data_IF_667448627716
#
_entry.id   IF_667448627716
#
_cell.length_a   1.000
_cell.length_b   1.000
_cell.length_c   1.000
_cell.angle_alpha   90.00
_cell.angle_beta   90.00
_cell.angle_gamma   90.00
#
_symmetry.space_group_name_H-M   'P 1'
#
loop_
_entity.id
_entity.type
_entity.pdbx_description
1 polymer ?
#
# COMPACT_ATOMS: atom_id res chain seq x y z
N UNK A 1 21.88 -13.24 -11.64
CA UNK A 1 20.64 -12.77 -10.68
C UNK A 1 20.00 -11.25 -11.02
N UNK A 2 19.03 -10.65 -11.01
CA UNK A 2 18.45 -9.73 -11.29
C UNK A 2 18.65 -8.79 -10.20
N UNK A 3 19.64 -7.96 -10.27
CA UNK A 3 19.96 -6.69 -9.39
C UNK A 3 18.81 -6.21 -8.86
N UNK A 4 18.65 -5.58 -7.89
CA UNK A 4 17.43 -4.61 -7.58
C UNK A 4 17.41 -3.36 -7.76
N UNK A 5 16.43 -2.81 -8.67
CA UNK A 5 16.52 -1.37 -8.97
C UNK A 5 17.13 0.06 -7.97
N UNK A 6 16.76 -0.16 -6.80
CA UNK A 6 18.09 0.82 -5.59
C UNK A 6 19.20 0.60 -5.54
N UNK A 7 19.67 -0.54 -6.64
CA UNK A 7 21.35 -0.58 -6.06
C UNK A 7 22.05 -0.45 -7.36
N UNK A 8 21.12 -0.03 -9.03
CA UNK A 8 21.80 0.25 -10.09
C UNK A 8 21.82 1.84 -10.63
N UNK A 9 20.47 2.65 -10.32
CA UNK A 9 20.64 3.95 -10.17
C UNK A 9 19.80 4.55 -9.28
N UNK A 10 20.37 5.79 -8.73
CA UNK A 10 18.87 7.13 -8.08
C UNK A 10 17.76 6.70 -9.31
N UNK A 11 16.13 6.70 -8.49
CA UNK A 11 15.28 6.50 -8.84
C UNK A 11 14.63 7.28 -10.46
N UNK A 12 15.08 8.97 -10.04
CA UNK A 12 14.72 9.62 -11.14
C UNK A 12 16.05 9.42 -12.53
N UNK A 13 16.65 8.58 -11.79
CA UNK A 13 17.75 7.53 -13.53
C UNK A 13 17.39 6.41 -13.86
N UNK A 14 16.89 5.79 -13.12
CA UNK A 14 16.53 4.55 -13.40
C UNK A 14 14.94 4.47 -14.12
N UNK A 15 14.28 5.27 -13.67
CA UNK A 15 13.03 5.42 -14.01
C UNK A 15 12.65 6.25 -14.92
N UNK A 16 13.61 6.29 -16.40
CA UNK A 16 13.66 6.76 -17.07
C UNK A 16 12.33 7.08 -18.14
N UNK A 17 12.38 7.65 -19.92
CA UNK A 17 10.98 7.42 -20.76
C UNK A 17 10.95 6.01 -21.16
N UNK A 18 12.10 5.02 -20.93
CA UNK A 18 11.80 3.56 -21.61
C UNK A 18 11.65 2.61 -20.48
N UNK A 19 12.40 2.92 -19.58
CA UNK A 19 11.56 2.26 -18.77
C UNK A 19 10.58 2.46 -17.98
N UNK A 20 10.16 3.78 -17.97
CA UNK A 20 8.58 3.92 -17.28
C UNK A 20 7.50 3.26 -17.88
N UNK A 21 7.74 3.80 -19.25
CA UNK A 21 6.95 3.20 -20.70
C UNK A 21 6.48 1.31 -20.62
N UNK A 22 8.02 0.66 -19.90
CA UNK A 22 7.77 -0.54 -20.00
C UNK A 22 7.91 -1.16 -19.01
N UNK A 23 7.51 -0.61 -17.89
CA UNK A 23 7.04 -0.93 -17.01
C UNK A 23 5.50 -0.83 -16.54
N UNK A 24 4.63 0.23 -17.34
CA UNK A 24 3.40 0.57 -17.42
C UNK A 24 2.77 -0.52 -18.63
N UNK A 25 3.33 -0.84 -19.56
CA UNK A 25 3.02 -1.88 -20.75
C UNK A 25 3.06 -3.08 -19.86
N UNK A 26 3.50 -3.19 -18.96
CA UNK A 26 3.51 -4.96 -18.96
C UNK A 26 2.39 -5.44 -17.86
N UNK A 27 1.99 -6.24 -18.52
CA UNK A 27 0.48 -6.85 -17.96
C UNK A 27 0.49 -7.35 -16.50
N UNK A 28 1.86 -7.91 -16.50
CA UNK A 28 2.46 -8.67 -15.36
C UNK A 28 2.43 -7.61 -13.82
N UNK A 29 3.41 -6.59 -14.42
CA UNK A 29 3.09 -5.21 -13.71
C UNK A 29 1.94 -5.17 -12.75
N UNK A 30 1.62 -4.40 -13.93
CA UNK A 30 0.04 -3.64 -13.66
C UNK A 30 -0.75 -4.67 -12.68
N UNK A 31 -0.90 -5.91 -12.99
CA UNK A 31 -1.62 -7.13 -11.78
C UNK A 31 -1.12 -6.93 -10.91
N UNK A 32 0.36 -7.22 -10.60
CA UNK A 32 0.90 -6.98 -9.18
C UNK A 32 0.61 -5.63 -8.67
N UNK A 33 0.92 -4.76 -9.04
CA UNK A 33 0.58 -3.75 -8.70
C UNK A 33 -0.78 -2.81 -7.93
N UNK A 34 -2.05 -3.21 -8.73
CA UNK A 34 -3.15 -3.36 -8.71
C UNK A 34 -3.67 -4.30 -7.13
N UNK A 35 -2.84 -5.92 -7.12
CA UNK A 35 -3.17 -6.38 -5.81
C UNK A 35 -2.83 -5.28 -4.83
N UNK A 36 -1.35 -5.50 -4.82
CA UNK A 36 -0.63 -4.89 -3.58
C UNK A 36 -1.33 -3.77 -2.77
N UNK A 37 -1.89 -2.73 -4.25
CA UNK A 37 -2.59 -1.32 -3.78
C UNK A 37 -3.73 -1.50 -3.24
N UNK A 38 -4.92 -3.01 -3.98
CA UNK A 38 -5.98 -3.48 -3.16
C UNK A 38 -5.74 -3.91 -1.92
N UNK A 39 -4.65 -4.26 -1.50
CA UNK A 39 -3.97 -4.80 0.12
C UNK A 39 -3.70 -3.87 0.44
N UNK A 40 -3.18 -2.71 0.25
CA UNK A 40 -2.67 -1.61 0.98
C UNK A 40 -4.10 -0.67 1.37
N UNK A 41 -4.95 -0.90 0.97
CA UNK A 41 -6.58 -0.05 1.16
C UNK A 41 -7.20 -0.73 1.55
N UNK A 42 -7.23 -2.25 1.90
CA UNK A 42 -7.57 -3.04 2.40
C UNK A 42 -7.10 -3.19 4.32
N UNK A 43 -5.41 -2.72 4.14
CA UNK A 43 -4.94 -2.47 5.46
C UNK A 43 -5.42 -0.74 6.39
N UNK A 44 -5.50 -0.14 5.10
CA UNK A 44 -5.48 0.85 5.30
C UNK A 44 -6.98 1.25 6.27
N UNK A 45 -7.97 0.41 6.10
CA UNK A 45 -9.32 0.11 6.77
C UNK A 45 -9.86 1.30 6.86
N UNK A 46 -10.54 2.23 5.83
CA UNK A 46 -11.00 3.29 5.81
C UNK A 46 -12.58 3.18 6.27
N UNK A 47 -13.27 4.16 6.59
CA UNK A 47 -14.41 4.17 7.31
C UNK A 47 -15.76 3.40 5.74
N UNK A 48 -16.39 2.51 5.77
CA UNK A 48 -17.43 2.14 5.35
C UNK A 48 -19.04 3.06 4.74
N UNK A 49 -18.28 4.53 4.37
CA UNK A 49 -19.61 5.22 4.38
C UNK A 49 -20.18 5.92 3.54
N UNK A 50 -19.15 5.45 1.90
CA UNK A 50 -19.76 6.28 1.42
C UNK A 50 -19.16 7.35 1.15
N UNK A 51 -18.36 8.28 2.09
CA UNK A 51 -17.93 9.27 1.93
C UNK A 51 -16.44 9.10 1.45
N UNK A 52 -16.46 9.85 -0.16
CA UNK A 52 -14.57 9.98 -0.45
C UNK A 52 -13.80 10.63 0.22
N UNK A 53 -12.54 9.83 0.07
CA UNK A 53 -11.65 10.30 1.32
C UNK A 53 -10.39 10.89 0.23
N UNK A 54 -9.69 11.68 0.95
CA UNK A 54 -8.29 12.29 -0.04
C UNK A 54 -6.77 12.11 0.82
N UNK A 55 -6.63 10.92 -0.04
CA UNK A 55 -5.66 9.90 -0.23
C UNK A 55 -4.30 10.60 -1.09
N UNK A 56 -2.91 10.43 -0.10
CA UNK A 56 -1.84 10.52 -0.35
C UNK A 56 -1.38 9.44 -1.42
N UNK A 57 -0.55 9.10 -2.21
CA UNK A 57 0.01 7.94 -3.22
C UNK A 57 1.10 8.17 -3.28
N UNK A 58 2.02 7.98 -2.45
CA UNK A 58 3.52 8.27 -2.25
C UNK A 58 4.59 7.34 -3.27
N UNK A 59 5.36 7.75 -4.19
CA UNK A 59 5.84 7.21 -5.08
C UNK A 59 4.79 6.59 -5.82
N UNK A 60 3.98 7.10 -6.78
CA UNK A 60 2.66 6.74 -7.57
C UNK A 60 3.60 6.28 -8.65
N UNK A 61 4.82 6.70 -9.41
CA UNK A 61 4.95 6.00 -10.41
C UNK A 61 3.42 6.86 -11.48
N UNK A 62 3.47 5.63 -12.37
CA UNK A 62 2.65 6.16 -13.85
C UNK A 62 1.17 5.94 -13.08
N UNK A 63 0.80 6.03 -12.09
CA UNK A 63 -0.54 5.92 -11.61
C UNK A 63 -1.57 4.88 -11.23
N UNK A 64 -0.50 3.90 -11.01
CA UNK A 64 -1.04 2.44 -11.21
C UNK A 64 -1.85 2.50 -9.88
N UNK A 65 -1.29 2.70 -8.77
CA UNK A 65 -2.10 2.64 -7.36
C UNK A 65 -3.09 3.38 -7.32
N UNK A 66 -3.09 5.04 -7.91
CA UNK A 66 -3.97 6.18 -8.03
C UNK A 66 -4.95 5.34 -8.56
N UNK A 67 -5.26 4.54 -10.15
CA UNK A 67 -6.39 3.94 -10.36
C UNK A 67 -7.32 3.03 -9.72
N UNK A 68 -6.53 2.07 -8.38
CA UNK A 68 -6.72 1.55 -7.89
C UNK A 68 -7.67 2.38 -6.34
N UNK A 69 -6.87 3.82 -6.11
CA UNK A 69 -7.99 4.32 -5.18
C UNK A 69 -9.05 5.17 -6.24
N UNK A 70 -8.98 5.53 -7.08
CA UNK A 70 -10.05 6.10 -8.09
C UNK A 70 -11.14 4.91 -7.98
N UNK A 71 -10.68 3.17 -8.24
CA UNK A 71 -11.64 2.57 -8.55
C UNK A 71 -12.73 2.24 -7.00
N UNK A 72 -12.24 2.66 -5.80
CA UNK A 72 -12.59 2.21 -4.48
C UNK A 72 -13.57 3.67 -4.15
N UNK A 73 -13.47 4.59 -4.89
CA UNK A 73 -14.22 5.63 -5.08
C UNK A 73 -13.75 6.61 -3.89
N UNK A 74 -12.38 6.82 -3.91
CA UNK A 74 -11.55 8.20 -3.03
C UNK A 74 -10.79 9.12 -4.25
N UNK A 75 -10.55 9.96 -3.62
CA UNK A 75 -9.61 11.31 -4.32
C UNK A 75 -8.23 11.15 -3.79
N UNK A 76 -6.92 11.45 -4.88
CA UNK A 76 -6.03 11.09 -4.44
C UNK A 76 -4.88 12.08 -4.70
N UNK A 77 -4.20 12.53 -4.45
CA UNK A 77 -2.58 13.06 -5.26
C UNK A 77 -1.26 12.00 -5.09
N UNK A 78 -1.17 11.91 -6.30
CA UNK A 78 0.48 11.45 -6.46
C UNK A 78 1.47 12.08 -6.53
N UNK A 79 2.37 11.64 -5.84
CA UNK A 79 3.97 12.23 -5.34
C UNK A 79 4.81 11.23 -6.16
N UNK A 80 5.32 11.24 -6.96
CA UNK A 80 6.65 10.56 -7.39
C UNK A 80 8.13 11.69 -7.76
N UNK A 81 9.10 11.45 -7.89
CA UNK A 81 10.49 11.94 -7.97
C UNK A 81 10.73 11.70 -9.66
N UNK A 82 10.42 10.53 -10.01
CA UNK A 82 10.64 10.33 -11.81
C UNK A 82 9.59 11.22 -12.82
N UNK A 83 10.25 12.09 -13.21
CA UNK A 83 9.56 13.19 -14.19
C UNK A 83 8.44 12.43 -15.03
N UNK A 84 9.14 11.25 -16.00
CA UNK A 84 9.27 10.31 -16.83
C UNK A 84 7.89 9.08 -16.32
N UNK A 85 8.08 8.96 -15.47
CA UNK A 85 6.75 7.98 -14.53
C UNK A 85 5.65 9.01 -14.57
N UNK A 86 5.88 10.26 -14.07
CA UNK A 86 4.22 10.86 -14.02
C UNK A 86 3.72 11.36 -15.49
N UNK A 87 4.83 11.72 -16.26
CA UNK A 87 4.56 11.83 -17.92
C UNK A 87 3.55 10.66 -18.57
N UNK A 88 4.28 9.79 -17.90
CA UNK A 88 3.27 8.65 -18.32
C UNK A 88 1.66 8.28 -17.69
N UNK A 89 1.69 8.97 -16.53
CA UNK A 89 0.84 9.28 -15.54
C UNK A 89 -0.63 9.96 -16.36
N UNK A 90 0.24 10.84 -16.75
CA UNK A 90 -0.61 12.55 -17.45
C UNK A 90 -0.79 11.62 -18.97
N UNK A 91 0.20 10.84 -19.64
CA UNK A 91 -0.67 10.08 -21.17
C UNK A 91 -1.70 8.99 -20.59
N UNK A 92 -1.69 8.30 -19.88
CA UNK A 92 -3.00 7.15 -19.32
C UNK A 92 -4.01 8.25 -18.51
N UNK A 93 -3.94 9.85 -18.40
CA UNK A 93 -5.73 10.56 -17.83
C UNK A 93 -5.86 10.35 -16.56
N UNK A 94 -4.75 9.81 -15.85
CA UNK A 94 -4.85 9.72 -14.62
C UNK A 94 -5.79 10.49 -13.42
N UNK A 95 -6.84 10.11 -12.76
CA UNK A 95 -8.24 10.63 -12.08
C UNK A 95 -7.40 11.94 -11.26
N UNK A 96 -5.73 11.67 -10.40
CA UNK A 96 -5.26 11.86 -9.02
C UNK A 96 -4.94 13.19 -9.81
N UNK A 97 -4.37 13.90 -8.90
CA UNK A 97 -3.52 15.68 -8.53
C UNK A 97 -1.86 15.05 -8.68
N UNK A 98 -1.24 15.06 -9.52
CA UNK A 98 -0.01 14.63 -9.48
C UNK A 98 1.22 15.85 -9.27
N UNK A 99 2.19 15.65 -8.45
CA UNK A 99 3.11 16.13 -8.14
C UNK A 99 4.25 15.70 -7.92
N UNK A 100 5.35 16.52 -8.63
CA UNK A 100 7.06 16.09 -9.01
C UNK A 100 7.65 16.34 -7.60
N UNK A 101 8.45 15.29 -6.91
CA UNK A 101 8.93 16.07 -5.39
C UNK A 101 9.93 14.46 -5.35
N UNK A 102 10.48 14.90 -4.49
CA UNK A 102 11.48 14.03 -3.52
C UNK A 102 10.77 13.73 -2.21
N UNK A 103 10.11 13.07 -2.05
CA UNK A 103 10.09 12.82 -0.39
C UNK A 103 10.81 12.80 0.27
N UNK A 104 11.96 12.62 0.26
CA UNK A 104 13.11 12.55 1.27
C UNK A 104 13.53 13.82 1.62
N UNK A 105 12.61 14.79 0.87
CA UNK A 105 12.82 16.73 1.54
C UNK A 105 11.65 16.69 2.33
N UNK A 106 10.51 15.98 2.15
CA UNK A 106 9.40 16.19 3.30
C UNK A 106 8.70 16.30 1.52
N UNK A 107 7.06 16.32 2.20
CA UNK A 107 6.19 15.99 1.88
C UNK A 107 5.52 17.61 0.88
N UNK A 108 5.92 19.11 1.49
CA UNK A 108 5.34 20.05 1.59
C UNK A 108 3.51 20.42 1.51
N UNK A 109 2.93 19.39 2.08
CA UNK A 109 1.38 19.52 2.24
C UNK A 109 1.44 20.03 3.55
N UNK A 110 0.16 20.48 3.17
CA UNK A 110 -0.43 21.62 4.79
C UNK A 110 -1.09 20.43 6.19
N UNK A 111 -0.96 20.34 7.13
CA UNK A 111 -0.98 19.80 8.28
C UNK A 111 -2.72 19.37 8.17
N UNK A 112 -2.96 17.89 8.51
CA UNK A 112 -3.89 17.60 8.69
C UNK A 112 -5.20 16.96 7.70
N UNK A 113 -4.57 17.28 6.25
CA UNK A 113 -5.70 17.46 5.45
C UNK A 113 -5.43 16.22 4.59
N UNK A 114 -4.81 15.09 4.92
CA UNK A 114 -4.97 13.90 4.37
C UNK A 114 -5.65 12.51 4.87
N UNK A 115 -6.47 12.02 4.60
CA UNK A 115 -7.42 10.65 5.23
C UNK A 115 -6.61 9.79 5.32
N UNK A 116 -5.50 9.34 4.52
CA UNK A 116 -4.81 8.45 4.26
C UNK A 116 -3.70 8.23 3.30
N UNK A 117 -2.83 7.51 3.34
CA UNK A 117 -1.74 7.47 2.68
C UNK A 117 -1.33 5.83 2.28
N UNK A 118 -1.14 5.83 0.91
CA UNK A 118 -0.17 4.33 0.93
C UNK A 118 1.13 4.99 -0.38
N UNK A 119 2.01 4.09 0.12
CA UNK A 119 3.14 3.75 -1.12
C UNK A 119 3.55 2.12 -1.44
N UNK A 120 3.88 2.17 -2.34
CA UNK A 120 4.10 0.50 -3.04
C UNK A 120 5.17 0.36 -3.64
N UNK A 121 6.15 0.02 -2.93
CA UNK A 121 7.37 -0.04 -2.98
C UNK A 121 8.33 0.75 -3.68
N UNK A 122 7.93 2.03 -2.67
CA UNK A 122 8.65 3.23 -3.28
C UNK A 122 9.41 3.60 -1.79
N UNK A 123 9.24 3.32 -0.76
CA UNK A 123 9.85 4.16 0.42
C UNK A 123 11.44 3.09 1.09
N UNK A 124 11.43 2.21 0.52
CA UNK A 124 13.16 1.99 0.83
C UNK A 124 14.16 2.18 0.20
N UNK A 125 13.89 3.46 -1.06
CA UNK A 125 14.13 4.10 -2.03
C UNK A 125 15.27 5.07 -0.67
N UNK A 126 15.11 5.09 0.47
CA UNK A 126 15.17 6.60 0.85
C UNK A 126 16.23 6.18 1.64
N UNK A 127 16.62 4.63 1.87
CA UNK A 127 17.44 3.92 2.73
C UNK A 127 19.00 4.30 2.06
N UNK A 128 18.84 4.85 0.70
CA UNK A 128 20.27 4.48 -0.37
C UNK A 128 20.64 6.18 -0.45
N UNK A 129 21.86 6.01 -0.24
CA UNK A 129 22.76 7.36 -1.09
C UNK A 129 23.32 7.89 -2.00
N UNK A 130 22.42 7.85 -3.07
CA UNK A 130 22.26 8.28 -4.65
C UNK A 130 23.03 9.27 -4.76
N UNK A 131 23.18 10.52 -4.13
CA UNK A 131 23.99 11.53 -3.99
C UNK A 131 24.52 11.62 -3.23
N UNK A 132 25.81 12.52 -3.02
CA UNK A 132 27.05 12.93 -1.89
C UNK A 132 25.98 14.04 -1.06
N UNK A 133 25.13 14.73 -1.03
CA UNK A 133 24.27 14.97 -0.44
C UNK A 133 22.95 14.49 0.53
N UNK A 134 22.94 13.03 0.48
CA UNK A 134 21.65 12.16 0.53
C UNK A 134 22.30 11.62 1.59
N UNK A 135 21.74 11.95 2.92
CA UNK A 135 21.89 10.78 4.12
C UNK A 135 20.52 10.42 4.42
N UNK A 136 20.48 8.85 4.12
CA UNK A 136 19.19 8.40 4.55
C UNK A 136 18.60 8.49 5.79
N UNK A 137 18.93 8.56 6.79
CA UNK A 137 18.52 9.13 8.46
C UNK A 137 18.29 10.52 7.90
N UNK A 138 18.43 11.44 7.46
CA UNK A 138 17.59 12.27 7.56
C UNK A 138 16.74 12.41 6.70
N UNK A 139 16.40 11.78 5.38
CA UNK A 139 15.73 11.40 4.35
C UNK A 139 14.44 11.01 5.28
N UNK A 140 14.41 10.02 5.76
CA UNK A 140 13.44 9.35 6.62
C UNK A 140 12.88 10.25 8.08
N UNK A 141 13.76 11.09 8.61
CA UNK A 141 13.35 11.85 9.12
C UNK A 141 12.52 12.93 8.64
N UNK A 142 12.64 13.70 7.37
CA UNK A 142 12.14 15.07 7.14
C UNK A 142 10.68 14.10 6.42
N UNK A 143 10.76 12.79 5.78
CA UNK A 143 9.55 11.85 5.03
C UNK A 143 8.93 11.88 6.47
N UNK A 144 9.04 11.06 7.26
CA UNK A 144 7.88 11.02 8.31
C UNK A 144 7.59 12.12 9.05
N UNK A 145 8.08 12.86 9.62
CA UNK A 145 7.75 13.82 9.72
C UNK A 145 6.84 14.94 9.53
N UNK A 146 7.17 15.11 8.51
CA UNK A 146 6.24 15.73 7.21
C UNK A 146 4.97 14.96 7.08
N UNK A 147 4.98 13.67 6.86
CA UNK A 147 3.78 12.73 6.72
C UNK A 147 3.39 12.64 8.10
N UNK A 148 3.79 12.35 9.28
CA UNK A 148 2.86 12.42 10.33
C UNK A 148 2.08 13.75 10.35
N UNK A 149 2.71 14.71 10.37
CA UNK A 149 1.95 16.25 10.00
C UNK A 149 0.93 16.57 9.00
N UNK A 150 0.87 15.84 7.75
CA UNK A 150 -0.22 16.12 6.97
C UNK A 150 -1.25 14.91 7.15
N UNK A 151 -1.19 14.21 7.59
CA UNK A 151 -2.45 12.93 8.18
C UNK A 151 -3.23 13.58 8.89
N UNK A 152 -4.49 13.77 8.95
CA UNK A 152 -5.58 13.75 9.94
C UNK A 152 -5.03 12.92 10.90
N UNK A 153 -5.83 13.30 12.16
CA UNK A 153 -5.77 12.30 13.51
C UNK A 153 -6.29 11.05 13.62
N UNK A 154 -5.72 9.91 13.86
CA UNK A 154 -6.37 8.87 13.42
C UNK A 154 -6.33 8.53 12.14
N UNK A 155 -5.74 8.63 11.18
CA UNK A 155 -5.70 8.18 9.70
C UNK A 155 -4.53 6.87 9.76
N UNK A 156 -4.39 6.17 9.06
CA UNK A 156 -3.56 5.43 8.80
C UNK A 156 -2.76 5.90 7.54
N UNK A 157 -1.58 4.74 7.43
CA UNK A 157 -0.50 5.32 6.19
C UNK A 157 0.12 3.37 6.08
N UNK A 158 -0.17 3.11 5.00
CA UNK A 158 0.16 1.52 4.62
C UNK A 158 1.36 1.54 3.32
N UNK A 159 2.58 0.99 3.70
CA UNK A 159 3.45 1.38 2.77
C UNK A 159 3.78 -0.34 2.50
N UNK A 160 3.64 -1.07 1.41
CA UNK A 160 4.05 -2.05 0.73
C UNK A 160 5.82 -1.80 0.59
N UNK A 161 6.59 -3.26 1.43
CA UNK A 161 7.75 -2.33 1.58
C UNK A 161 8.70 -4.07 1.00
N UNK A 162 10.07 -3.76 0.27
CA UNK A 162 11.03 -4.88 0.06
C UNK A 162 11.92 -4.29 0.49
N UNK A 163 12.27 -4.12 1.78
CA UNK A 163 13.75 -4.22 2.52
C UNK A 163 14.65 -5.05 1.87
N UNK A 164 15.97 -4.59 1.82
CA UNK A 164 17.16 -5.27 1.30
C UNK A 164 17.87 -6.47 2.61
N UNK A 165 17.57 -6.09 3.83
CA UNK A 165 17.96 -6.84 4.98
C UNK A 165 16.93 -6.37 6.23
N UNK A 166 16.88 -6.86 7.48
CA UNK A 166 16.37 -6.86 8.49
C UNK A 166 16.57 -5.07 9.03
N UNK A 167 17.88 -4.90 8.85
CA UNK A 167 18.58 -3.49 9.64
C UNK A 167 17.80 -2.42 8.67
N UNK A 168 17.50 -2.48 7.04
CA UNK A 168 16.93 -1.57 6.83
C UNK A 168 15.51 -0.98 7.12
N UNK A 169 15.03 -2.67 7.45
CA UNK A 169 13.44 -2.84 7.99
C UNK A 169 13.42 -1.64 9.18
N UNK A 170 14.14 -2.01 10.27
CA UNK A 170 14.20 -1.41 11.46
C UNK A 170 14.65 -0.19 11.47
N UNK A 171 15.39 0.48 10.21
CA UNK A 171 15.88 1.88 10.15
C UNK A 171 14.30 2.42 10.02
N UNK A 172 13.50 2.04 8.71
CA UNK A 172 12.25 2.34 8.60
C UNK A 172 11.38 2.35 9.42
N UNK A 173 10.92 1.57 10.59
CA UNK A 173 10.11 1.27 11.13
C UNK A 173 10.59 2.37 12.49
N UNK A 174 12.05 2.31 13.04
CA UNK A 174 12.28 3.43 13.81
C UNK A 174 12.17 4.71 13.69
N UNK A 175 12.08 5.15 12.54
CA UNK A 175 11.82 6.84 11.73
C UNK A 175 10.41 7.17 12.12
N UNK A 176 9.95 5.71 11.94
CA UNK A 176 8.12 5.94 11.89
C UNK A 176 7.84 6.34 12.97
N UNK A 177 8.56 5.30 13.89
CA UNK A 177 8.29 5.52 15.42
C UNK A 177 8.38 7.06 15.97
N UNK A 178 9.56 7.41 15.91
CA UNK A 178 9.96 8.65 16.16
C UNK A 178 9.27 10.20 15.90
N UNK A 179 8.71 9.95 14.72
CA UNK A 179 7.92 10.87 14.13
C UNK A 179 6.50 10.49 14.88
N UNK A 180 6.05 9.54 15.98
CA UNK A 180 5.10 9.51 16.72
C UNK A 180 3.74 8.46 15.87
N UNK A 181 4.15 7.64 15.10
CA UNK A 181 3.13 7.05 14.90
C UNK A 181 3.15 5.66 16.11
N UNK A 182 1.57 5.48 15.38
CA UNK A 182 2.15 3.89 15.91
C UNK A 182 1.51 2.79 15.15
N UNK A 183 2.41 1.68 15.39
CA UNK A 183 1.70 0.86 14.12
C UNK A 183 3.14 -0.58 14.38
N UNK A 184 3.07 -1.05 13.20
CA UNK A 184 4.21 -1.98 12.95
C UNK A 184 3.89 -2.97 11.64
N UNK A 185 4.73 -3.87 11.71
CA UNK A 185 4.68 -4.51 10.17
C UNK A 185 3.70 -5.46 10.25
N UNK A 186 3.08 -5.92 9.04
CA UNK A 186 2.18 -6.33 8.99
C UNK A 186 2.60 -7.86 7.65
N UNK A 187 2.72 -9.34 7.89
CA UNK A 187 3.57 -9.92 7.08
C UNK A 187 2.49 -10.82 6.40
N UNK A 188 2.41 -10.99 5.07
CA UNK A 188 1.24 -11.35 4.20
C UNK A 188 1.85 -12.63 3.88
N UNK A 189 1.19 -14.13 4.08
CA UNK A 189 2.26 -15.13 3.61
C UNK A 189 3.66 -15.64 4.36
N UNK A 190 3.64 -15.81 5.59
CA UNK A 190 5.31 -15.61 5.88
C UNK A 190 5.84 -16.57 5.23
N UNK A 191 5.38 -17.74 5.42
CA UNK A 191 5.94 -19.26 4.79
C UNK A 191 6.20 -19.29 3.32
N UNK A 192 5.50 -18.36 2.24
CA UNK A 192 5.80 -18.72 1.38
C UNK A 192 6.91 -17.75 0.75
N UNK A 193 8.12 -17.81 0.37
CA UNK A 193 9.03 -17.30 -0.41
C UNK A 193 8.59 -16.34 -1.96
N UNK A 194 7.91 -17.07 -2.13
CA UNK A 194 7.15 -16.47 -3.37
C UNK A 194 5.95 -15.47 -3.39
N UNK A 195 5.10 -15.76 -2.31
CA UNK A 195 4.36 -14.79 -2.21
C UNK A 195 4.61 -14.03 -0.81
N UNK A 196 5.10 -14.14 0.26
CA UNK A 196 5.66 -13.01 1.33
C UNK A 196 5.76 -11.70 0.42
N UNK A 197 4.52 -10.68 1.37
CA UNK A 197 4.75 -9.63 1.15
C UNK A 197 4.86 -8.50 2.53
N UNK A 198 5.61 -7.23 3.33
CA UNK A 198 5.48 -7.02 3.72
C UNK A 198 5.08 -5.65 3.93
N UNK A 199 4.17 -4.87 4.68
CA UNK A 199 3.20 -4.12 4.93
C UNK A 199 3.54 -3.55 5.98
N UNK A 200 4.10 -2.13 5.73
CA UNK A 200 4.10 -1.30 7.46
C UNK A 200 3.47 -0.45 7.68
N UNK A 201 2.47 -0.45 8.49
CA UNK A 201 0.92 -0.20 8.77
C UNK A 201 1.26 0.80 10.06
N UNK A 202 0.84 2.14 10.00
CA UNK A 202 0.91 3.16 10.74
C UNK A 202 -0.11 3.79 10.92
N UNK A 203 -0.51 4.17 12.28
CA UNK A 203 -1.14 5.18 12.62
C UNK A 203 -1.06 6.86 13.15
N UNK A 204 -1.52 7.50 12.96
CA UNK A 204 -1.46 9.01 12.98
C UNK A 204 -1.79 9.19 14.61
N UNK A 205 -1.34 9.33 15.76
CA UNK A 205 -1.76 9.89 17.23
C UNK A 205 -1.62 8.83 17.46
N UNK A 206 -2.34 8.78 18.98
CA UNK A 206 -2.58 7.16 19.94
C UNK A 206 -3.34 6.29 19.48
N UNK A 207 -3.23 5.09 19.61
CA UNK A 207 -3.72 4.09 19.00
C UNK A 207 -5.60 4.25 19.39
N UNK A 208 -6.93 4.44 18.76
CA UNK A 208 -7.69 4.12 19.28
C UNK A 208 -7.98 3.10 20.16
N UNK A 209 -9.10 2.68 20.90
CA UNK A 209 -9.46 1.21 21.78
C UNK A 209 -10.33 0.65 20.42
N UNK A 210 -11.06 1.07 19.41
CA UNK A 210 -11.74 1.05 18.44
C UNK A 210 -11.25 0.60 17.42
N UNK A 211 -9.54 0.76 17.15
CA UNK A 211 -8.68 0.00 16.13
C UNK A 211 -8.00 -0.97 16.12
N UNK A 212 -9.35 -1.79 15.06
CA UNK A 212 -8.88 -3.60 15.29
C UNK A 212 -7.25 -3.27 14.26
N UNK A 213 -6.28 -4.32 15.11
CA UNK A 213 -4.91 -4.99 14.22
C UNK A 213 -5.23 -5.38 13.11
N UNK A 214 -4.72 -5.06 12.20
CA UNK A 214 -4.46 -5.79 10.90
C UNK A 214 -4.29 -7.38 11.12
N UNK A 215 -4.52 -7.94 10.92
CA UNK A 215 -3.54 -9.56 10.25
C UNK A 215 -3.48 -9.52 8.81
N UNK A 216 -2.29 -10.44 8.85
CA UNK A 216 -1.59 -10.85 8.02
C UNK A 216 -2.44 -12.26 7.21
N UNK A 217 -2.38 -11.88 6.01
CA UNK A 217 -3.13 -13.12 5.33
C UNK A 217 -1.87 -14.81 5.20
N UNK A 218 -2.79 -15.79 5.17
CA UNK A 218 -1.94 -16.96 5.25
C UNK A 218 -1.49 -17.11 6.45
N UNK A 219 -1.75 -17.06 7.76
CA UNK A 219 -0.95 -17.49 9.02
C UNK A 219 -2.52 -18.11 9.36
N UNK A 220 -1.94 -19.37 8.84
CA UNK A 220 -3.68 -20.46 9.66
C UNK A 220 -3.41 -20.01 10.80
N UNK A 221 -4.38 -20.05 11.49
CA UNK A 221 -4.85 -19.98 13.27
C UNK A 221 -4.80 -21.08 13.61
N UNK A 222 -3.92 -21.83 13.70
CA UNK A 222 -3.48 -23.06 14.73
C UNK A 222 -4.33 -22.92 16.26
N UNK A 223 -5.65 -23.46 15.92
CA UNK A 223 -6.30 -23.57 17.52
C UNK A 223 -5.18 -24.78 17.79
N UNK A 224 -4.80 -24.76 18.83
CA UNK A 224 -4.17 -25.67 19.42
C UNK A 224 -5.10 -26.12 20.08
N UNK A 225 -5.54 -27.39 20.06
CA UNK A 225 -6.02 -28.95 20.55
C UNK A 225 -4.52 -29.25 21.21
N UNK A 226 -4.59 -29.18 22.81
CA UNK A 226 -3.83 -30.04 23.28
C UNK A 226 -4.01 -31.29 23.52
N UNK A 227 -3.00 -32.39 22.78
CA UNK A 227 -2.78 -33.47 23.19
C UNK A 227 -1.41 -33.72 23.10
N UNK A 228 -0.87 -34.83 24.00
CA UNK A 228 0.59 -34.51 24.39
C UNK A 228 1.23 -35.97 23.87
N UNK A 229 2.04 -35.71 23.05
CA UNK A 229 3.35 -36.61 23.98
C UNK A 229 4.58 -36.60 23.19
N UNK A 230 5.63 -36.72 23.87
CA UNK A 230 7.27 -36.92 23.74
C UNK A 230 7.66 -37.74 22.54
N UNK A 231 8.61 -37.10 21.76
CA UNK A 231 10.06 -37.21 21.77
C UNK A 231 10.85 -36.42 20.99
N UNK A 232 12.01 -36.66 21.30
CA UNK A 232 13.12 -35.79 21.43
C UNK A 232 13.73 -35.86 19.99
N UNK A 233 14.20 -34.54 18.73
CA UNK A 233 15.52 -34.90 18.53
C UNK A 233 15.82 -33.05 17.79
N UNK A 234 16.86 -33.19 18.68
CA UNK A 234 18.04 -31.61 18.40
C UNK A 234 18.30 -31.30 16.87
N UNK A 235 17.91 -30.50 16.27
CA UNK A 235 19.35 -29.57 15.90
C UNK A 235 18.94 -27.61 15.97
N UNK A 236 19.94 -27.30 16.31
CA UNK A 236 20.15 -25.60 16.55
C UNK A 236 19.45 -25.20 14.80
N UNK A 237 19.05 -23.91 15.31
CA UNK A 237 19.20 -22.48 14.23
C UNK A 237 18.67 -21.31 15.24
N UNK A 238 19.48 -20.55 15.55
CA UNK A 238 19.07 -19.26 16.28
C UNK A 238 18.15 -18.50 15.55
N UNK A 239 17.38 -17.95 16.62
CA UNK A 239 16.82 -16.54 17.03
C UNK A 239 15.66 -16.16 15.28
N UNK A 240 14.72 -16.39 15.96
CA UNK A 240 13.13 -15.02 15.64
C UNK A 240 12.40 -15.47 16.84
N UNK A 241 12.79 -14.16 17.50
CA UNK A 241 11.36 -13.36 18.24
C UNK A 241 10.54 -12.63 17.62
N UNK A 242 9.37 -13.42 17.60
CA UNK A 242 8.12 -12.71 17.28
C UNK A 242 7.31 -12.40 18.50
N UNK A 243 7.40 -11.24 19.03
CA UNK A 243 6.56 -10.44 19.67
C UNK A 243 5.18 -10.65 19.68
N UNK A 244 5.25 -11.96 20.43
CA UNK A 244 3.17 -12.06 20.52
C UNK A 244 2.43 -11.28 21.37
N UNK A 245 1.69 -10.26 22.14
CA UNK A 245 1.22 -9.79 22.83
C UNK A 245 -0.38 -10.32 22.70
N UNK A 246 -0.23 -11.88 23.65
CA UNK A 246 -1.54 -12.51 24.38
C UNK A 246 -2.60 -11.51 24.86
N UNK A 247 -3.57 -10.99 23.93
CA UNK A 247 -4.87 -10.61 25.02
C UNK A 247 -5.78 -11.87 24.72
N UNK A 248 -6.34 -11.90 26.36
CA UNK A 248 -7.18 -13.33 26.18
C UNK A 248 -8.71 -12.43 26.05
N UNK A 249 -9.72 -12.64 24.69
CA UNK A 249 -10.82 -12.39 24.17
C UNK A 249 -11.61 -13.41 23.48
N UNK A 250 -12.56 -14.20 24.15
CA UNK A 250 -12.92 -15.10 22.71
C UNK A 250 -14.39 -14.15 22.12
N UNK A 251 -13.36 -14.13 20.91
CA UNK A 251 -14.26 -14.23 19.90
C UNK A 251 -15.57 -15.16 19.46
N UNK A 252 -16.90 -13.98 19.56
CA UNK A 252 -17.87 -15.38 18.73
C UNK A 252 -18.14 -15.08 17.42
N UNK A 253 -18.51 -16.62 16.93
CA UNK A 253 -17.98 -16.65 15.45
C UNK A 253 -18.57 -15.46 14.31
N UNK A 254 -17.77 -14.92 13.70
CA UNK A 254 -18.20 -14.11 12.72
C UNK A 254 -18.16 -15.21 11.42
N UNK A 255 -19.45 -14.81 10.57
CA UNK A 255 -19.96 -15.14 9.41
C UNK A 255 -19.00 -15.15 8.03
N UNK A 256 -18.99 -15.80 7.26
CA UNK A 256 -17.70 -15.44 6.38
C UNK A 256 -18.89 -14.70 5.48
N UNK A 257 -17.79 -13.33 5.81
CA UNK A 257 -18.36 -12.47 4.61
C UNK A 257 -17.98 -12.73 2.79
N UNK A 258 -18.87 -12.91 1.70
CA UNK A 258 -18.32 -13.22 0.75
C UNK A 258 -18.06 -11.72 0.36
N UNK A 259 -16.85 -11.76 -0.83
CA UNK A 259 -16.68 -10.53 -1.77
C UNK A 259 -17.98 -9.99 -2.23
N UNK A 260 -18.12 -8.48 -1.80
CA UNK A 260 -19.30 -7.92 -2.54
C UNK A 260 -18.46 -7.68 -3.81
N UNK A 261 -19.18 -8.19 -4.78
CA UNK A 261 -18.84 -7.51 -6.37
C UNK A 261 -19.37 -6.14 -6.18
N UNK A 262 -18.55 -5.62 -7.30
CA UNK A 262 -18.80 -3.86 -7.69
C UNK A 262 -20.24 -4.00 -7.98
N UNK A 263 -20.60 -3.23 -7.14
CA UNK A 263 -22.25 -2.50 -6.95
C UNK A 263 -22.57 -1.94 -8.34
N UNK A 264 -23.67 -2.12 -8.50
CA UNK A 264 -24.57 -1.66 -10.06
C UNK A 264 -23.96 -0.36 -10.18
N UNK A 265 -24.14 0.58 -8.69
CA UNK A 265 -24.33 2.27 -8.79
C UNK A 265 -23.00 2.57 -9.25
N UNK A 266 -21.69 1.82 -8.66
CA UNK A 266 -20.16 1.86 -9.10
C UNK A 266 -20.19 1.96 -10.50
N UNK A 267 -20.93 1.06 -11.18
CA UNK A 267 -21.10 0.53 -12.98
C UNK A 267 -21.97 1.45 -13.57
N UNK A 268 -22.37 2.06 -13.02
CA UNK A 268 -23.41 3.38 -13.63
C UNK A 268 -22.43 4.91 -13.66
N UNK A 269 -22.24 4.99 -12.25
CA UNK A 269 -21.17 6.44 -12.47
C UNK A 269 -19.74 5.96 -12.66
N UNK A 270 -19.05 4.91 -12.82
CA UNK A 270 -18.03 4.65 -14.09
C UNK A 270 -18.35 5.21 -15.70
N UNK A 271 -19.53 4.45 -15.90
CA UNK A 271 -20.17 5.11 -17.21
C UNK A 271 -20.51 6.38 -17.51
N UNK A 272 -20.65 7.09 -16.64
CA UNK A 272 -21.50 8.35 -16.57
C UNK A 272 -20.73 9.40 -16.62
N UNK A 273 -19.18 8.80 -15.98
CA UNK A 273 -17.71 9.80 -16.17
C UNK A 273 -17.02 9.21 -17.41
N UNK A 274 -17.16 8.48 -17.89
CA UNK A 274 -16.67 7.88 -19.22
C UNK A 274 -17.79 8.58 -20.35
N UNK A 275 -18.81 8.84 -20.41
CA UNK A 275 -19.61 9.60 -20.93
C UNK A 275 -19.03 11.28 -20.88
N UNK A 276 -18.99 11.80 -19.64
CA UNK A 276 -18.28 12.87 -19.82
C UNK A 276 -16.91 12.98 -20.05
N UNK A 277 -16.24 12.33 -20.51
CA UNK A 277 -14.91 12.52 -20.80
C UNK A 277 -14.86 12.09 -22.61
N UNK A 278 -16.55 12.24 -23.20
CA UNK A 278 -16.83 12.20 -24.81
C UNK A 278 -16.61 10.32 -25.15
N UNK A 279 -16.43 9.26 -24.26
CA UNK A 279 -15.86 7.84 -24.65
C UNK A 279 -17.48 7.82 -24.92
N UNK A 280 -17.41 6.80 -25.98
CA UNK A 280 -18.81 6.10 -26.66
C UNK A 280 -19.18 4.82 -25.72
N UNK A 281 -19.70 4.84 -24.98
CA UNK A 281 -20.04 3.99 -23.75
C UNK A 281 -21.67 3.29 -23.85
N UNK A 282 -21.65 2.39 -24.08
CA UNK A 282 -22.98 1.05 -24.31
C UNK A 282 -24.44 1.89 -23.40
N UNK A 283 -26.23 2.13 -23.89
CA UNK A 283 -26.26 2.68 -22.73
C UNK A 283 -27.12 1.86 -22.11
N UNK A 284 -27.20 1.95 -20.54
CA UNK A 284 -28.03 1.46 -19.48
C UNK A 284 -29.16 0.99 -19.53
N UNK A 285 -29.13 -0.59 -19.14
CA UNK A 285 -30.17 -1.37 -19.60
C UNK A 285 -30.63 -1.80 -18.27
N UNK A 286 -31.62 -2.81 -17.51
CA UNK A 286 -32.14 -3.18 -16.61
C UNK A 286 -30.98 -4.22 -16.55
N UNK A 287 -30.36 -5.06 -17.16
CA UNK A 287 -29.19 -5.66 -17.09
C UNK A 287 -27.86 -5.05 -17.13
N UNK A 288 -27.74 -3.81 -16.58
CA UNK A 288 -26.45 -2.97 -17.06
C UNK A 288 -25.45 -3.89 -15.27
N UNK A 289 -24.06 -4.50 -15.38
CA UNK A 289 -23.44 -4.89 -14.17
C UNK A 289 -24.21 -6.20 -13.52
N UNK A 290 -24.95 -7.10 -14.14
CA UNK A 290 -25.66 -8.00 -13.77
C UNK A 290 -24.18 -8.99 -14.25
N UNK A 291 -23.52 -10.14 -13.72
CA UNK A 291 -23.06 -11.42 -13.81
C UNK A 291 -23.44 -12.34 -14.46
N UNK A 292 -23.03 -12.39 -15.40
CA UNK A 292 -23.55 -13.53 -17.09
C UNK A 292 -23.26 -14.78 -16.00
N UNK A 293 -24.16 -16.05 -15.64
CA UNK A 293 -23.62 -17.21 -15.45
C UNK A 293 -22.64 -17.96 -16.20
N UNK A 294 -21.66 -18.49 -16.35
CA UNK A 294 -21.25 -19.60 -17.42
C UNK A 294 -22.49 -20.50 -17.28
N UNK A 295 -22.17 -21.01 -18.64
CA UNK A 295 -23.04 -21.91 -19.48
C UNK A 295 -22.04 -22.81 -19.58
N UNK A 296 -22.58 -24.15 -19.33
CA UNK A 296 -21.53 -25.37 -19.64
C UNK A 296 -22.15 -26.04 -20.51
#
# INVERSE_FOLDING_TARGET
>A
MSSRPELQAPPEIFYDDVEARKYTSSSRIVGIQAELSERALELLALPDDDVPRLLLDIGCGSGLSGETISENGHEWIGLDISRSMLDVALERETDGDLILGDMGQGLGLRPGVIDGAISISAVQWLCNADKSCHEPRLRLKAFFGSLYRCLGRGARAVFQLYPENNAQRELILSFAMRAGFAGGVVIDYPHSSKKRKEYLVLTCGPPSMSTTTPSGKGVEENSCSDDGSSEDDDDDDEDNQAVCISDRHRPRKKQKMTKKGKTRSWVLKKKEKMRSKGNVVPPDTKYTARKRKARF
#
